data_IF_727000146258
#
_entry.id   IF_727000146258
#
_cell.length_a   1.000
_cell.length_b   1.000
_cell.length_c   1.000
_cell.angle_alpha   90.00
_cell.angle_beta   90.00
_cell.angle_gamma   90.00
#
_symmetry.space_group_name_H-M   'P 1'
#
loop_
_entity.id
_entity.type
_entity.pdbx_description
1 polymer ?
#
# COMPACT_ATOMS: atom_id res chain seq x y z
N UNK A 1 19.93 -1.31 62.04
CA UNK A 1 19.28 -0.24 60.89
C UNK A 1 20.07 -1.45 59.27
N UNK A 2 19.02 -1.83 58.67
CA UNK A 2 19.50 -2.67 57.88
C UNK A 2 19.43 -1.96 56.54
N UNK A 3 20.77 -2.23 55.61
CA UNK A 3 20.93 -1.42 54.25
C UNK A 3 19.93 -2.20 53.50
N UNK A 4 18.93 -1.45 53.13
CA UNK A 4 18.15 -1.90 51.80
C UNK A 4 19.11 -2.16 50.81
N UNK A 5 19.24 -3.06 49.73
CA UNK A 5 19.87 -3.42 48.98
C UNK A 5 18.96 -2.88 47.79
N UNK A 6 19.70 -1.91 46.54
CA UNK A 6 19.40 -1.28 45.28
C UNK A 6 18.72 -2.05 44.23
N UNK A 7 20.06 -3.13 44.38
CA UNK A 7 19.92 -3.73 43.06
C UNK A 7 18.85 -4.85 42.76
N UNK A 8 18.00 -5.16 43.53
CA UNK A 8 16.81 -6.13 43.00
C UNK A 8 15.36 -5.34 42.34
N UNK A 9 14.87 -4.00 42.81
CA UNK A 9 14.05 -3.34 42.32
C UNK A 9 13.90 -2.45 40.85
N UNK A 10 15.69 -2.76 40.19
CA UNK A 10 15.70 -2.61 38.86
C UNK A 10 15.55 -3.78 37.63
N UNK A 11 15.59 -4.82 38.20
CA UNK A 11 15.71 -6.09 37.80
C UNK A 11 13.64 -6.69 37.53
N UNK A 12 12.86 -5.74 38.16
CA UNK A 12 11.64 -6.17 38.20
C UNK A 12 10.96 -5.00 37.14
N UNK A 13 11.02 -4.01 37.10
CA UNK A 13 10.86 -2.54 36.29
C UNK A 13 11.61 -3.11 34.54
N UNK A 14 11.98 -4.10 34.24
CA UNK A 14 12.55 -4.30 33.19
C UNK A 14 11.71 -5.75 32.14
N UNK A 15 11.20 -6.03 33.28
CA UNK A 15 10.19 -7.62 32.47
C UNK A 15 9.04 -7.41 32.19
N UNK A 16 8.39 -5.70 32.33
CA UNK A 16 6.92 -5.56 31.72
C UNK A 16 6.80 -5.09 30.46
N UNK A 17 8.16 -4.73 29.84
CA UNK A 17 7.69 -3.99 28.47
C UNK A 17 8.08 -4.63 27.15
N UNK A 18 7.50 -6.13 27.37
CA UNK A 18 7.83 -7.13 26.21
C UNK A 18 7.04 -7.92 26.02
N UNK A 19 5.40 -7.66 26.23
CA UNK A 19 4.15 -8.19 25.86
C UNK A 19 3.02 -7.32 25.36
N UNK A 20 3.65 -6.72 24.14
CA UNK A 20 2.64 -6.49 23.08
C UNK A 20 2.28 -7.30 22.60
N UNK A 21 1.11 -7.82 22.57
CA UNK A 21 0.30 -9.21 21.82
C UNK A 21 0.96 -8.80 19.93
N UNK A 22 1.37 -9.69 19.61
CA UNK A 22 1.28 -9.78 18.22
C UNK A 22 -0.25 -9.14 18.05
N UNK A 23 -0.15 -7.87 17.27
CA UNK A 23 -0.85 -7.64 16.68
C UNK A 23 -2.06 -8.37 15.77
N UNK A 24 -3.20 -8.54 15.65
CA UNK A 24 -3.62 -9.52 15.22
C UNK A 24 -4.32 -8.99 14.05
N UNK A 25 -2.85 -9.89 12.39
CA UNK A 25 -3.24 -9.88 11.41
C UNK A 25 -4.32 -10.51 10.94
N UNK A 26 -4.05 -9.99 9.48
CA UNK A 26 -5.23 -10.98 8.60
C UNK A 26 -4.89 -12.34 8.33
N UNK A 27 -6.07 -13.55 8.27
CA UNK A 27 -5.15 -14.60 8.29
C UNK A 27 -5.04 -14.98 6.76
N UNK A 28 -3.71 -15.42 6.28
CA UNK A 28 -3.85 -15.57 4.80
C UNK A 28 -4.58 -16.31 3.90
N UNK A 29 -5.43 -17.63 4.65
CA UNK A 29 -6.12 -17.91 4.36
C UNK A 29 -7.62 -17.41 3.83
N UNK A 30 -7.70 -16.20 4.42
CA UNK A 30 -8.82 -15.61 4.13
C UNK A 30 -8.46 -14.47 3.05
N UNK A 31 -7.36 -13.79 2.89
CA UNK A 31 -6.60 -13.33 1.93
C UNK A 31 -6.45 -14.15 0.81
N UNK A 32 -6.24 -15.23 0.46
CA UNK A 32 -6.31 -15.99 -0.67
C UNK A 32 -7.39 -16.37 -1.21
N UNK A 33 -8.58 -16.43 -0.36
CA UNK A 33 -10.23 -16.69 -0.32
C UNK A 33 -10.55 -15.78 -1.32
N UNK A 34 -9.98 -14.64 -0.45
CA UNK A 34 -10.59 -13.05 -1.34
C UNK A 34 -10.16 -12.57 -1.99
N UNK A 35 -8.94 -12.73 -3.07
CA UNK A 35 -8.55 -12.85 -4.39
C UNK A 35 -9.25 -14.09 -5.59
N UNK A 36 -9.16 -14.95 -4.60
CA UNK A 36 -9.12 -16.05 -5.39
C UNK A 36 -10.95 -15.80 -6.43
N UNK A 37 -11.91 -15.29 -5.26
CA UNK A 37 -13.36 -14.49 -5.32
C UNK A 37 -13.49 -13.16 -6.41
N UNK A 38 -12.19 -12.89 -6.34
CA UNK A 38 -11.72 -11.50 -7.25
C UNK A 38 -11.66 -11.43 -8.30
N UNK A 39 -10.74 -12.57 -8.59
CA UNK A 39 -10.34 -13.26 -9.88
C UNK A 39 -11.63 -13.59 -10.77
N UNK A 40 -12.03 -14.76 -9.88
CA UNK A 40 -13.47 -15.42 -10.30
C UNK A 40 -14.64 -14.43 -10.40
N UNK A 41 -14.16 -13.11 -10.78
CA UNK A 41 -15.50 -11.94 -10.95
C UNK A 41 -16.97 -12.37 -9.79
N UNK A 42 -16.56 -12.71 -8.78
CA UNK A 42 -17.33 -13.32 -7.81
C UNK A 42 -17.09 -11.77 -6.30
N UNK A 43 -17.81 -10.60 -7.27
CA UNK A 43 -17.34 -9.34 -6.30
C UNK A 43 -18.03 -9.07 -5.02
N UNK A 44 -19.32 -9.54 -5.19
CA UNK A 44 -20.33 -9.43 -4.03
C UNK A 44 -19.56 -10.23 -2.79
N UNK A 45 -18.84 -11.93 -3.27
CA UNK A 45 -18.57 -12.86 -2.22
C UNK A 45 -17.47 -11.79 -1.48
N UNK A 46 -16.36 -11.36 -2.64
CA UNK A 46 -15.28 -10.86 -2.38
C UNK A 46 -15.64 -9.79 -1.29
N UNK A 47 -16.34 -8.90 -1.32
CA UNK A 47 -16.69 -7.13 -1.07
C UNK A 47 -17.28 -7.66 0.57
N UNK A 48 -18.02 -8.39 0.66
CA UNK A 48 -18.51 -9.59 1.82
C UNK A 48 -17.47 -10.00 3.24
N UNK A 49 -16.53 -10.93 2.71
CA UNK A 49 -15.37 -11.14 3.20
C UNK A 49 -14.26 -9.87 3.84
N UNK A 50 -14.16 -9.13 2.60
CA UNK A 50 -13.03 -8.21 3.15
C UNK A 50 -14.38 -7.00 4.10
N UNK A 51 -15.14 -7.09 3.74
CA UNK A 51 -16.42 -6.19 4.97
C UNK A 51 -16.16 -6.94 6.10
N UNK A 52 -16.41 -8.31 6.45
CA UNK A 52 -16.18 -9.04 7.63
C UNK A 52 -14.50 -8.81 8.04
N UNK A 53 -13.37 -8.74 7.29
CA UNK A 53 -11.99 -9.01 7.99
C UNK A 53 -12.27 -7.25 8.00
N UNK A 54 -12.50 -6.49 7.89
CA UNK A 54 -12.18 -4.68 7.99
C UNK A 54 -12.70 -4.49 9.48
N UNK A 55 -14.48 -5.26 9.74
CA UNK A 55 -14.68 -5.18 11.09
C UNK A 55 -14.26 -6.09 11.76
N UNK A 56 -13.70 -7.36 11.92
CA UNK A 56 -12.90 -7.98 12.83
C UNK A 56 -11.65 -7.12 13.26
N UNK A 57 -10.66 -6.51 12.14
CA UNK A 57 -9.33 -6.09 12.20
C UNK A 57 -9.32 -4.51 11.63
N UNK A 58 -10.44 -3.61 12.09
CA UNK A 58 -10.64 -2.06 11.62
C UNK A 58 -9.28 -1.40 11.76
N UNK A 59 -8.50 -1.56 12.58
CA UNK A 59 -7.36 -1.08 12.49
C UNK A 59 -6.24 -1.65 11.60
N UNK A 60 -6.26 -2.85 10.76
CA UNK A 60 -5.47 -3.22 9.99
C UNK A 60 -5.71 -2.69 8.49
N UNK A 61 -4.54 -2.15 7.69
CA UNK A 61 -5.03 -1.55 6.48
C UNK A 61 -5.13 -2.78 5.29
N UNK A 62 -4.59 -4.05 5.83
CA UNK A 62 -4.66 -4.91 4.92
C UNK A 62 -6.10 -4.88 4.09
N UNK A 63 -7.32 -5.43 5.32
CA UNK A 63 -8.88 -5.12 4.33
C UNK A 63 -9.25 -4.12 3.88
N UNK A 64 -8.80 -3.12 3.99
CA UNK A 64 -9.15 -2.08 3.44
C UNK A 64 -8.37 -1.49 1.97
N UNK A 65 -7.22 -2.07 1.54
CA UNK A 65 -6.13 -2.35 0.45
C UNK A 65 -6.88 -3.53 0.14
N UNK A 66 -7.57 -4.60 0.36
CA UNK A 66 -8.28 -5.81 -0.27
C UNK A 66 -9.23 -5.21 -1.68
N UNK A 67 -9.94 -4.64 -0.20
CA UNK A 67 -11.83 -4.57 -0.60
C UNK A 67 -11.12 -3.18 -1.62
N UNK A 68 -10.47 -2.74 -1.50
CA UNK A 68 -10.49 -1.91 -2.81
C UNK A 68 -10.20 -2.02 -3.89
N UNK A 69 -8.87 -2.72 -3.38
CA UNK A 69 -8.45 -4.08 -4.95
C UNK A 69 -9.50 -4.60 -6.18
N UNK A 70 -10.51 -5.30 -4.62
CA UNK A 70 -11.69 -5.72 -5.84
C UNK A 70 -12.12 -4.61 -6.73
N UNK A 71 -13.00 -3.38 -6.12
CA UNK A 71 -13.48 -2.01 -6.82
C UNK A 71 -12.41 -1.67 -8.09
N UNK A 72 -11.18 -1.34 -7.86
CA UNK A 72 -10.40 -0.99 -8.66
C UNK A 72 -10.39 -2.52 -9.50
N UNK A 73 -10.27 -3.86 -9.49
CA UNK A 73 -10.48 -4.54 -10.55
C UNK A 73 -11.68 -4.46 -11.28
N UNK A 74 -12.76 -4.17 -10.60
CA UNK A 74 -14.27 -3.74 -11.91
C UNK A 74 -14.23 -3.03 -12.20
N UNK A 75 -14.07 -1.69 -11.69
CA UNK A 75 -13.34 -0.81 -12.70
C UNK A 75 -12.42 -0.88 -13.76
N UNK A 76 -11.67 -1.55 -14.16
CA UNK A 76 -10.79 -1.85 -15.16
C UNK A 76 -11.49 -2.77 -16.03
N UNK A 77 -13.00 -3.43 -15.54
CA UNK A 77 -13.40 -3.95 -16.60
C UNK A 77 -14.32 -3.09 -17.44
N UNK A 78 -14.66 -1.78 -16.89
CA UNK A 78 -15.96 -1.30 -17.50
C UNK A 78 -15.52 0.36 -16.67
N UNK A 79 -14.82 1.67 -17.28
CA UNK A 79 -14.29 2.61 -16.82
C UNK A 79 -15.38 3.70 -16.68
N UNK A 80 -16.49 3.11 -17.13
CA UNK A 80 -17.76 4.38 -17.12
C UNK A 80 -18.65 3.53 -16.00
N UNK A 81 -18.28 3.29 -15.08
CA UNK A 81 -18.60 2.92 -13.73
C UNK A 81 -18.42 3.67 -12.70
N UNK A 82 -18.74 4.69 -13.02
CA UNK A 82 -18.23 5.89 -12.05
C UNK A 82 -18.43 5.65 -10.82
N UNK A 83 -19.92 5.12 -10.42
CA UNK A 83 -20.10 4.75 -8.92
C UNK A 83 -19.09 3.70 -8.41
N UNK A 84 -18.16 2.62 -9.06
CA UNK A 84 -17.63 1.94 -8.20
C UNK A 84 -15.52 2.98 -8.85
N UNK A 85 -15.79 3.39 -9.38
CA UNK A 85 -14.74 4.70 -9.54
C UNK A 85 -14.65 5.48 -8.03
N UNK A 86 -15.00 6.09 -7.78
CA UNK A 86 -16.22 6.62 -6.60
C UNK A 86 -15.95 5.87 -5.30
N UNK A 87 -16.35 4.46 -5.32
CA UNK A 87 -15.92 3.28 -3.99
C UNK A 87 -14.90 3.05 -3.86
N UNK A 88 -13.94 2.58 -4.80
CA UNK A 88 -12.47 2.69 -5.06
C UNK A 88 -11.51 3.65 -4.11
N UNK A 89 -12.24 5.06 -4.93
CA UNK A 89 -11.49 5.98 -4.44
C UNK A 89 -11.65 6.32 -2.89
N UNK A 90 -13.11 6.35 -2.34
CA UNK A 90 -13.41 6.31 -0.85
C UNK A 90 -12.90 5.60 -0.17
N UNK A 91 -12.69 4.05 -0.27
CA UNK A 91 -12.19 2.77 0.32
C UNK A 91 -10.81 2.71 0.74
N UNK A 92 -10.38 3.43 -0.83
CA UNK A 92 -8.52 3.90 -1.09
C UNK A 92 -8.01 4.58 0.18
N UNK A 93 -8.90 5.67 0.07
CA UNK A 93 -8.90 6.86 1.70
C UNK A 93 -8.91 6.58 2.38
N UNK A 94 -10.05 5.70 2.99
CA UNK A 94 -10.13 5.31 4.85
C UNK A 94 -8.41 4.33 4.63
N UNK A 95 -8.22 3.07 3.73
CA UNK A 95 -7.22 2.37 3.75
C UNK A 95 -5.93 3.13 4.36
N UNK A 96 -5.67 4.72 3.51
CA UNK A 96 -4.27 5.07 3.72
C UNK A 96 -4.82 6.11 4.88
N UNK A 97 -5.99 6.41 5.41
CA UNK A 97 -5.44 6.78 7.11
C UNK A 97 -5.12 5.58 8.03
N UNK A 98 -5.96 4.62 7.40
CA UNK A 98 -5.56 3.47 8.87
C UNK A 98 -4.00 2.88 8.62
N UNK A 99 -3.16 2.96 7.53
CA UNK A 99 -2.08 2.79 7.02
C UNK A 99 -1.44 4.07 7.97
N UNK A 100 -1.91 5.26 7.65
CA UNK A 100 -0.68 6.49 8.40
C UNK A 100 -1.08 6.42 9.86
N UNK A 101 -2.04 6.30 10.74
CA UNK A 101 -2.13 5.56 11.53
C UNK A 101 -1.29 5.25 12.28
N UNK A 102 -0.86 3.73 11.65
CA UNK A 102 0.14 2.72 12.10
C UNK A 102 1.24 3.20 11.93
N UNK A 103 1.57 3.52 10.79
CA UNK A 103 2.88 4.75 11.18
C UNK A 103 3.14 5.80 12.11
N UNK A 104 2.61 6.00 12.15
CA UNK A 104 2.38 7.12 13.52
C UNK A 104 2.27 6.66 14.62
N UNK A 105 2.19 5.34 14.73
CA UNK A 105 2.83 4.62 15.62
C UNK A 105 3.98 3.39 16.04
N UNK A 106 4.38 3.51 14.72
CA UNK A 106 5.43 2.38 14.36
C UNK A 106 5.80 2.67 13.01
N UNK A 107 7.09 3.65 12.90
CA UNK A 107 7.38 4.40 11.71
C UNK A 107 7.84 3.18 10.41
N UNK A 108 8.20 1.82 11.48
CA UNK A 108 9.07 0.88 10.75
C UNK A 108 8.01 -0.55 10.65
N UNK A 109 6.62 -0.09 10.84
CA UNK A 109 5.56 -1.53 10.09
C UNK A 109 6.14 -1.21 8.45
N UNK A 110 6.42 -2.46 8.48
CA UNK A 110 6.61 -2.91 6.99
C UNK A 110 5.49 -3.01 6.57
N UNK A 111 3.99 -3.87 7.44
CA UNK A 111 2.68 -3.97 6.41
C UNK A 111 2.44 -3.01 6.35
N UNK A 112 2.28 -2.16 7.00
CA UNK A 112 1.87 -1.01 7.02
C UNK A 112 2.28 -0.14 5.98
N UNK A 113 3.64 0.27 5.10
CA UNK A 113 4.31 0.84 4.08
C UNK A 113 3.70 -0.01 3.33
N UNK A 114 4.01 -0.90 2.98
CA UNK A 114 3.50 -2.07 2.00
C UNK A 114 2.31 -1.86 1.43
N UNK A 115 1.33 -1.96 2.79
CA UNK A 115 -0.23 -1.82 2.40
C UNK A 115 -0.25 -0.22 1.78
N UNK A 116 0.11 0.74 2.46
CA UNK A 116 -0.13 2.36 2.00
C UNK A 116 0.98 2.43 0.78
N UNK A 117 1.59 1.94 0.43
CA UNK A 117 2.47 1.88 -1.03
C UNK A 117 1.84 1.13 -1.96
N UNK A 118 1.07 0.33 -1.77
CA UNK A 118 0.33 -0.73 -2.31
C UNK A 118 -1.02 -0.12 -2.97
N UNK A 119 -2.15 0.92 -2.19
CA UNK A 119 -2.96 1.87 -2.45
C UNK A 119 -2.58 2.66 -3.39
N UNK A 120 -1.35 3.82 -2.66
CA UNK A 120 -1.31 4.86 -3.70
C UNK A 120 -0.66 4.24 -4.82
N UNK A 121 0.23 2.95 -4.98
CA UNK A 121 -0.35 2.39 -6.53
C UNK A 121 -1.05 2.34 -7.78
N UNK A 122 -1.96 1.80 -6.83
CA UNK A 122 -3.48 1.53 -7.44
C UNK A 122 -4.42 2.92 -7.43
N UNK A 123 -3.83 4.03 -6.54
CA UNK A 123 -4.67 5.22 -7.35
C UNK A 123 -3.66 5.81 -8.25
N UNK A 124 -2.67 5.86 -8.44
CA UNK A 124 -1.91 5.93 -10.03
C UNK A 124 -2.15 5.32 -10.95
N UNK A 125 -2.76 4.02 -10.88
CA UNK A 125 -3.28 3.24 -12.12
C UNK A 125 -4.42 4.41 -12.32
N UNK A 126 -5.13 4.08 -11.88
CA UNK A 126 -6.73 4.75 -11.83
C UNK A 126 -6.85 6.60 -11.97
N UNK A 127 -5.72 6.52 -11.55
CA UNK A 127 -5.45 8.61 -12.38
C UNK A 127 -5.28 9.02 -13.96
N UNK A 128 -4.61 7.61 -14.15
CA UNK A 128 -4.17 7.39 -15.35
C UNK A 128 -5.30 6.75 -16.01
N UNK A 129 -6.06 5.98 -15.79
CA UNK A 129 -7.46 5.99 -16.25
C UNK A 129 -7.71 6.96 -16.83
N UNK A 130 -8.58 7.76 -15.33
CA UNK A 130 -9.31 9.07 -16.01
C UNK A 130 -8.86 10.22 -16.07
N UNK A 131 -7.41 10.09 -16.65
CA UNK A 131 -6.59 11.17 -17.47
C UNK A 131 -5.82 12.28 -16.58
N UNK A 132 -6.05 11.93 -15.24
CA UNK A 132 -5.30 12.83 -13.96
C UNK A 132 -4.02 13.14 -13.65
N UNK A 133 -3.42 12.99 -14.80
CA UNK A 133 -1.80 12.84 -14.90
C UNK A 133 -1.19 13.28 -13.50
N UNK A 134 -1.15 14.47 -13.58
CA UNK A 134 -0.46 15.05 -11.79
C UNK A 134 -0.69 14.17 -10.69
N UNK A 135 -1.98 13.79 -10.57
CA UNK A 135 -2.58 12.81 -9.47
C UNK A 135 -1.81 11.13 -10.07
N UNK A 136 -1.71 11.08 -11.10
CA UNK A 136 -1.16 9.85 -11.26
C UNK A 136 0.73 9.66 -11.09
N UNK A 137 1.05 10.41 -11.20
CA UNK A 137 2.28 11.19 -10.82
C UNK A 137 3.03 11.00 -9.56
N UNK A 138 1.87 11.58 -8.89
CA UNK A 138 2.26 11.77 -7.47
C UNK A 138 1.99 10.58 -6.65
N UNK A 139 0.38 10.22 -6.44
CA UNK A 139 0.55 8.73 -6.20
C UNK A 139 1.20 7.78 -6.59
N UNK A 140 1.62 7.68 -7.99
CA UNK A 140 2.82 6.30 -8.01
C UNK A 140 3.88 6.69 -7.86
N UNK A 141 4.70 7.89 -7.45
CA UNK A 141 5.86 8.10 -7.54
C UNK A 141 6.01 7.62 -5.80
N UNK A 142 4.75 7.97 -4.80
CA UNK A 142 4.88 7.96 -3.15
C UNK A 142 5.19 6.54 -3.16
N UNK A 143 3.81 5.78 -3.64
CA UNK A 143 4.16 4.19 -3.54
C UNK A 143 5.08 3.37 -4.24
N UNK A 144 5.59 4.07 -5.44
CA UNK A 144 7.31 3.72 -5.13
C UNK A 144 8.47 4.13 -4.03
N UNK A 145 8.66 5.10 -3.73
CA UNK A 145 9.29 5.51 -2.48
C UNK A 145 9.22 4.85 -1.33
N UNK A 146 7.64 4.61 -1.18
CA UNK A 146 7.57 3.66 0.11
C UNK A 146 7.98 2.38 -0.01
N UNK A 147 7.71 1.75 -1.36
CA UNK A 147 8.09 0.42 -1.77
C UNK A 147 9.93 0.25 -1.69
N UNK A 148 10.39 1.59 -1.99
CA UNK A 148 11.75 1.23 -1.96
C UNK A 148 12.09 0.94 -0.58
N UNK A 149 11.57 1.85 0.27
CA UNK A 149 12.32 1.93 1.22
C UNK A 149 12.20 0.73 2.85
N UNK A 150 10.98 -0.51 2.04
CA UNK A 150 10.61 -1.83 2.43
C UNK A 150 11.99 -2.37 2.35
N UNK A 151 12.10 -2.30 0.67
CA UNK A 151 13.42 -3.29 0.11
C UNK A 151 14.86 -3.25 0.42
N UNK A 152 15.13 -1.28 0.76
CA UNK A 152 16.20 -0.88 1.66
C UNK A 152 16.35 -1.59 2.85
N UNK A 153 15.22 -1.63 3.55
CA UNK A 153 15.43 -1.84 4.90
C UNK A 153 15.19 -3.57 5.55
N UNK A 154 14.58 -3.97 4.30
CA UNK A 154 14.14 -5.18 4.36
C UNK A 154 14.25 -6.02 2.76
N UNK A 155 15.38 -6.56 2.05
CA UNK A 155 15.37 -7.21 1.16
C UNK A 155 14.63 -8.30 1.19
N UNK A 156 13.94 -9.02 2.08
CA UNK A 156 13.36 -10.28 2.09
C UNK A 156 11.72 -10.44 2.17
N UNK A 157 11.58 -8.93 2.46
CA UNK A 157 9.62 -8.45 2.56
C UNK A 157 9.63 -8.32 0.93
N UNK A 158 9.73 -9.76 -0.06
CA UNK A 158 9.26 -9.69 -1.88
C UNK A 158 8.33 -9.52 -2.22
N UNK A 159 7.01 -9.24 -1.23
CA UNK A 159 5.98 -8.72 -1.61
C UNK A 159 6.05 -7.32 -2.13
N UNK A 160 7.34 -6.62 -1.99
CA UNK A 160 7.27 -5.06 -2.18
C UNK A 160 7.46 -4.94 -3.60
N UNK A 161 8.84 -6.25 -3.82
CA UNK A 161 9.21 -6.09 -5.39
C UNK A 161 7.93 -6.02 -6.47
N UNK A 162 7.33 -6.66 -6.26
CA UNK A 162 6.17 -7.14 -7.53
C UNK A 162 5.41 -6.13 -7.27
N UNK A 163 4.88 -4.80 -6.15
CA UNK A 163 4.43 -3.77 -6.46
C UNK A 163 5.45 -2.88 -7.23
N UNK A 164 6.94 -2.63 -6.95
CA UNK A 164 7.91 -1.63 -7.62
C UNK A 164 8.09 -2.44 -9.11
N UNK A 165 7.59 -3.71 -9.53
CA UNK A 165 7.81 -3.87 -10.87
C UNK A 165 6.67 -3.48 -11.58
N UNK A 166 5.42 -3.37 -11.04
CA UNK A 166 4.29 -3.17 -11.47
C UNK A 166 4.64 -1.38 -12.17
N UNK A 167 5.35 -0.54 -10.69
CA UNK A 167 5.67 0.66 -11.18
C UNK A 167 6.67 0.72 -12.48
N UNK A 168 6.95 -0.02 -12.29
CA UNK A 168 8.11 0.37 -13.40
C UNK A 168 7.63 -0.06 -15.32
N UNK A 169 6.99 -1.05 -14.83
CA UNK A 169 6.27 -1.56 -16.07
C UNK A 169 5.55 -0.52 -16.54
N UNK A 170 4.87 0.36 -15.76
CA UNK A 170 3.70 1.63 -16.42
C UNK A 170 4.62 2.94 -16.33
N UNK A 171 5.66 3.10 -15.80
CA UNK A 171 6.86 4.03 -16.02
C UNK A 171 7.56 4.06 -17.36
N UNK A 172 7.41 2.38 -18.04
CA UNK A 172 8.53 2.58 -19.45
C UNK A 172 7.49 2.68 -20.38
N UNK A 173 5.94 1.75 -20.17
CA UNK A 173 4.71 2.49 -21.54
C UNK A 173 3.77 3.10 -21.59
N UNK A 174 4.31 4.19 -20.47
CA UNK A 174 3.50 6.05 -20.35
C UNK A 174 4.34 7.09 -21.48
N UNK A 175 4.83 7.01 -22.20
CA UNK A 175 5.06 8.24 -22.97
C UNK A 175 3.96 9.38 -22.60
N UNK A 176 3.04 9.38 -22.38
CA UNK A 176 1.55 9.97 -22.81
C UNK A 176 2.10 11.00 -20.86
N UNK A 177 2.16 10.21 -19.67
CA UNK A 177 2.30 10.82 -18.75
C UNK A 177 3.37 11.57 -18.53
N UNK A 178 4.85 11.70 -19.53
CA UNK A 178 6.43 12.53 -19.55
C UNK A 178 5.54 13.61 -19.94
N UNK A 179 4.94 13.47 -21.23
CA UNK A 179 4.71 14.29 -22.15
C UNK A 179 3.79 15.70 -21.38
N UNK A 180 2.73 15.45 -20.84
CA UNK A 180 2.00 16.33 -20.16
C UNK A 180 3.04 16.56 -18.85
N UNK A 181 3.32 16.13 -18.15
CA UNK A 181 4.56 16.56 -16.44
C UNK A 181 5.84 17.90 -17.44
N UNK A 182 6.54 17.08 -18.89
CA UNK A 182 7.32 17.82 -19.35
C UNK A 182 6.54 18.77 -19.92
N UNK A 183 5.51 19.41 -20.13
CA UNK A 183 4.77 20.39 -20.50
C UNK A 183 4.37 21.47 -19.26
N UNK A 184 3.96 21.02 -18.53
CA UNK A 184 3.86 21.22 -17.29
C UNK A 184 5.24 21.85 -15.90
N UNK A 185 5.58 21.53 -16.42
CA UNK A 185 7.20 21.62 -15.52
C UNK A 185 7.87 22.63 -16.29
N UNK A 186 7.67 22.56 -17.62
CA UNK A 186 8.99 23.52 -18.80
C UNK A 186 10.10 22.66 -18.71
N UNK A 187 10.19 21.90 -18.71
CA UNK A 187 11.27 20.77 -18.60
C UNK A 187 11.72 19.81 -20.18
N UNK A 188 12.45 20.85 -20.78
CA UNK A 188 12.71 20.07 -22.18
C UNK A 188 13.58 18.50 -21.97
N UNK A 189 12.94 17.75 -21.82
CA UNK A 189 13.94 16.36 -21.76
C UNK A 189 13.91 15.58 -20.22
N UNK A 190 12.64 15.57 -20.02
CA UNK A 190 12.48 14.55 -18.70
C UNK A 190 12.58 12.94 -20.01
N UNK A 191 12.76 12.84 -21.19
CA UNK A 191 12.77 11.55 -21.60
C UNK A 191 13.92 10.61 -21.90
N UNK A 192 15.09 10.46 -20.95
CA UNK A 192 15.82 9.44 -20.99
C UNK A 192 16.59 9.46 -19.68
N UNK A 193 16.72 10.15 -18.33
CA UNK A 193 17.31 10.41 -17.36
C UNK A 193 16.86 9.71 -15.94
N UNK A 194 14.87 10.46 -16.22
CA UNK A 194 14.58 9.82 -14.74
C UNK A 194 14.30 8.27 -14.90
N UNK A 195 14.22 7.84 -16.13
CA UNK A 195 14.47 5.99 -16.55
C UNK A 195 15.79 5.78 -15.72
N UNK A 196 16.59 5.59 -14.64
CA UNK A 196 17.78 5.60 -14.29
C UNK A 196 17.82 4.15 -14.98
N UNK A 197 18.98 4.01 -15.65
CA UNK A 197 19.92 2.40 -16.25
C UNK A 197 19.05 1.04 -15.30
N UNK A 198 18.45 0.82 -16.05
CA UNK A 198 17.94 -0.79 -16.32
C UNK A 198 18.84 -1.37 -16.33
N UNK A 199 19.84 -1.37 -15.78
CA UNK A 199 21.09 -2.59 -15.66
C UNK A 199 21.27 -3.10 -14.65
N UNK A 200 19.95 -4.47 -15.12
CA UNK A 200 20.13 -5.53 -14.33
C UNK A 200 21.13 -6.81 -15.52
N UNK A 201 22.00 -7.23 -14.80
CA UNK A 201 22.52 -7.92 -15.23
C UNK A 201 22.13 -8.94 -16.65
#
# INVERSE_FOLDING_TARGET
MMKFCKPLFYLFLFTLAAIQPARAAVDEEDIQRGVNLTLNMRFEKAIALFDSIIQEYPQDPAGYFLKSAVYFWMYTQDVRMADVGTLFETISKTGIEVAENRLDENENDLDAKFYLGAIYGNLGRYYIMNSSWIKAYWYGSEGKDLLKEIIESNPEYYNAYLGLGIYHYYADILPGVIKVLSYILGIKGISRKACGNSGLP
#
